data_IF_032147633123
#
_entry.id   IF_032147633123
#
_cell.length_a   1.000
_cell.length_b   1.000
_cell.length_c   1.000
_cell.angle_alpha   90.00
_cell.angle_beta   90.00
_cell.angle_gamma   90.00
#
_symmetry.space_group_name_H-M   'P 1'
#
loop_
_entity.id
_entity.type
_entity.pdbx_description
1 polymer ?
#
# COMPACT_ATOMS: atom_id res chain seq x y z
N UNK A 1 5.52 79.50 -37.94
CA UNK A 1 6.66 78.30 -38.07
C UNK A 1 6.21 77.60 -36.81
N UNK A 2 5.44 78.36 -35.38
CA UNK A 2 5.80 77.32 -34.40
C UNK A 2 4.77 76.27 -34.19
N UNK A 3 3.64 76.45 -35.02
CA UNK A 3 2.29 75.41 -35.06
C UNK A 3 2.54 73.61 -35.36
N UNK A 4 3.81 73.45 -36.23
CA UNK A 4 3.79 72.00 -37.07
C UNK A 4 5.08 71.20 -35.57
N UNK A 5 5.96 71.79 -34.92
CA UNK A 5 6.57 71.63 -33.98
C UNK A 5 5.90 70.59 -33.28
N UNK A 6 4.48 71.37 -32.31
CA UNK A 6 3.86 70.48 -31.25
C UNK A 6 3.12 69.44 -31.93
N UNK A 7 3.36 68.96 -32.85
CA UNK A 7 2.17 68.10 -33.71
C UNK A 7 3.21 66.36 -33.63
N UNK A 8 4.82 67.08 -34.01
CA UNK A 8 5.44 65.46 -34.25
C UNK A 8 6.02 65.15 -32.46
N UNK A 9 6.00 66.01 -31.64
CA UNK A 9 6.47 65.32 -30.21
C UNK A 9 5.30 64.93 -29.64
N UNK A 10 3.56 65.39 -30.47
CA UNK A 10 2.62 64.62 -29.63
C UNK A 10 2.37 62.92 -30.24
N UNK A 11 2.70 62.96 -31.37
CA UNK A 11 2.82 62.10 -32.55
C UNK A 11 3.95 60.93 -31.85
N UNK A 12 5.19 61.29 -31.32
CA UNK A 12 6.94 60.61 -30.64
C UNK A 12 6.07 59.61 -29.42
N UNK A 13 5.14 60.90 -28.51
CA UNK A 13 4.71 60.29 -27.40
C UNK A 13 4.01 59.43 -27.32
N UNK A 14 2.99 59.59 -28.37
CA UNK A 14 1.57 57.91 -28.01
C UNK A 14 2.42 57.23 -28.61
N UNK A 15 3.57 57.09 -29.73
CA UNK A 15 4.03 55.98 -30.05
C UNK A 15 4.87 55.42 -28.90
N UNK A 16 5.66 55.99 -27.80
CA UNK A 16 6.35 55.29 -27.11
C UNK A 16 5.61 54.87 -25.91
N UNK A 17 4.08 55.23 -25.85
CA UNK A 17 3.26 54.41 -24.83
C UNK A 17 2.76 53.57 -25.74
N UNK A 18 2.37 52.55 -27.13
CA UNK A 18 1.69 51.85 -27.43
C UNK A 18 3.09 51.12 -27.47
N UNK A 19 4.33 50.92 -27.84
CA UNK A 19 5.27 50.18 -27.25
C UNK A 19 5.62 49.36 -26.31
N UNK A 20 5.38 50.54 -24.61
CA UNK A 20 5.40 50.13 -23.32
C UNK A 20 4.38 49.18 -23.35
N UNK A 21 3.14 49.23 -23.58
CA UNK A 21 1.62 48.67 -23.43
C UNK A 21 1.58 47.40 -24.35
N UNK A 22 2.53 47.50 -25.20
CA UNK A 22 3.05 45.78 -26.09
C UNK A 22 3.92 44.86 -25.40
N UNK A 23 4.61 46.18 -25.08
CA UNK A 23 6.10 45.21 -24.09
C UNK A 23 6.03 44.56 -22.96
N UNK A 24 4.47 45.51 -22.20
CA UNK A 24 4.00 44.55 -21.05
C UNK A 24 3.00 43.63 -20.94
N UNK A 25 1.89 43.70 -22.01
CA UNK A 25 1.23 42.96 -22.67
C UNK A 25 2.40 40.96 -22.94
N UNK A 26 3.35 41.25 -23.46
CA UNK A 26 4.03 40.52 -24.13
C UNK A 26 4.96 39.66 -22.07
N UNK A 27 5.32 40.75 -22.34
CA UNK A 27 5.87 40.28 -20.53
C UNK A 27 4.41 38.88 -19.83
N UNK A 28 3.59 39.85 -19.18
CA UNK A 28 2.65 39.13 -18.42
C UNK A 28 2.18 38.36 -19.05
N UNK A 29 2.20 37.71 -20.82
CA UNK A 29 1.76 36.80 -21.33
C UNK A 29 3.18 35.44 -20.99
N UNK A 30 4.60 35.69 -20.92
CA UNK A 30 4.94 35.41 -20.21
C UNK A 30 5.47 34.74 -19.22
N UNK A 31 5.38 35.75 -18.46
CA UNK A 31 4.67 35.25 -16.77
C UNK A 31 3.82 34.46 -16.64
N UNK A 32 2.46 34.78 -16.82
CA UNK A 32 1.31 33.43 -17.13
C UNK A 32 1.94 31.93 -17.70
N UNK A 33 2.29 31.67 -18.46
CA UNK A 33 2.92 30.77 -19.01
C UNK A 33 3.96 29.81 -18.07
N UNK A 34 4.80 30.75 -17.50
CA UNK A 34 5.78 30.31 -16.70
C UNK A 34 5.40 29.98 -15.38
N UNK A 35 4.44 30.39 -15.47
CA UNK A 35 3.26 30.14 -13.83
C UNK A 35 2.59 28.89 -13.92
N UNK A 36 2.06 28.72 -15.00
CA UNK A 36 1.34 27.35 -15.52
C UNK A 36 2.58 26.45 -15.47
N UNK A 37 3.60 26.37 -16.47
CA UNK A 37 4.49 25.57 -16.83
C UNK A 37 4.91 25.40 -14.75
N UNK A 38 5.45 25.85 -14.34
CA UNK A 38 5.67 25.61 -12.45
C UNK A 38 4.16 24.80 -11.87
N UNK A 39 3.18 25.47 -11.69
CA UNK A 39 2.00 24.46 -11.32
C UNK A 39 1.81 23.25 -12.08
N UNK A 40 2.13 23.03 -13.50
CA UNK A 40 1.73 21.61 -13.84
C UNK A 40 3.12 20.92 -13.10
N UNK A 41 4.20 21.21 -13.13
CA UNK A 41 5.56 20.99 -12.40
C UNK A 41 5.16 20.09 -11.38
N UNK A 42 4.80 21.25 -10.36
CA UNK A 42 4.22 20.69 -9.00
C UNK A 42 3.13 19.84 -8.45
N UNK A 43 2.40 19.84 -9.62
CA UNK A 43 0.72 18.72 -9.05
C UNK A 43 1.82 17.93 -9.93
N UNK A 44 2.69 17.20 -11.29
CA UNK A 44 3.44 15.91 -11.54
C UNK A 44 3.63 15.68 -10.53
N UNK A 45 4.74 16.45 -9.98
CA UNK A 45 5.54 16.04 -8.97
C UNK A 45 5.20 15.48 -7.76
N UNK A 46 3.93 15.90 -7.37
CA UNK A 46 3.35 15.49 -6.19
C UNK A 46 2.72 13.95 -6.78
N UNK A 47 1.87 13.85 -7.48
CA UNK A 47 1.41 12.44 -8.07
C UNK A 47 2.94 11.47 -8.33
N UNK A 48 3.81 11.68 -8.39
CA UNK A 48 5.07 10.78 -8.71
C UNK A 48 5.43 10.28 -7.03
N UNK A 49 5.18 11.41 -6.43
CA UNK A 49 5.51 11.34 -4.92
C UNK A 49 4.54 10.32 -3.97
N UNK A 50 3.52 10.55 -4.61
CA UNK A 50 2.57 9.76 -3.78
C UNK A 50 2.21 8.58 -4.19
N UNK A 51 2.49 8.29 -5.34
CA UNK A 51 2.65 6.71 -5.95
C UNK A 51 3.76 6.16 -5.85
N UNK A 52 4.82 6.54 -5.65
CA UNK A 52 6.07 5.86 -5.05
C UNK A 52 6.30 5.72 -3.51
N UNK A 53 5.49 6.41 -3.21
CA UNK A 53 5.19 6.31 -2.00
C UNK A 53 4.17 4.85 -1.48
N UNK A 54 3.15 4.96 -2.12
CA UNK A 54 2.17 3.70 -1.92
C UNK A 54 3.47 2.14 -2.43
N UNK A 55 4.04 2.60 -3.68
CA UNK A 55 5.06 1.41 -4.04
C UNK A 55 5.90 1.02 -2.92
N UNK A 56 6.43 1.74 -2.44
CA UNK A 56 7.49 1.68 -1.04
C UNK A 56 6.61 1.06 0.03
N UNK A 57 5.59 0.98 0.15
CA UNK A 57 4.43 0.55 1.11
C UNK A 57 4.23 -1.00 0.99
N UNK A 58 3.75 -0.94 -0.37
CA UNK A 58 3.59 -2.66 -0.97
C UNK A 58 5.13 -3.62 -0.55
N UNK A 59 5.98 -2.30 -1.26
CA UNK A 59 7.13 -3.64 -1.04
C UNK A 59 7.59 -3.81 -0.03
N UNK A 60 7.74 -2.90 1.16
CA UNK A 60 7.93 -3.03 2.68
C UNK A 60 7.31 -4.10 3.15
N UNK A 61 6.01 -4.05 2.99
CA UNK A 61 5.66 -5.35 3.36
C UNK A 61 5.51 -6.91 2.68
N UNK A 62 5.48 -6.70 1.42
CA UNK A 62 6.49 -8.12 1.00
C UNK A 62 7.52 -8.84 1.79
N UNK A 63 8.35 -7.44 1.61
CA UNK A 63 9.64 -8.04 2.34
C UNK A 63 9.61 -8.43 3.88
N UNK A 64 8.49 -8.10 4.64
CA UNK A 64 8.33 -8.00 5.43
C UNK A 64 7.31 -9.79 6.23
N UNK A 65 6.62 -9.73 4.97
CA UNK A 65 5.92 -11.27 5.27
C UNK A 65 6.73 -12.03 4.52
N UNK A 66 8.03 -12.06 3.79
CA UNK A 66 8.84 -12.75 3.34
C UNK A 66 9.86 -13.58 4.40
N UNK A 67 10.23 -12.40 5.01
CA UNK A 67 11.22 -12.45 6.21
C UNK A 67 10.68 -13.55 7.16
N UNK A 68 9.29 -13.08 7.02
CA UNK A 68 8.29 -13.39 8.56
C UNK A 68 7.71 -15.00 7.89
N UNK A 69 7.70 -15.17 6.72
CA UNK A 69 7.36 -16.60 6.16
C UNK A 69 8.49 -17.63 6.34
N UNK A 70 9.74 -16.97 5.62
CA UNK A 70 11.17 -17.71 5.70
C UNK A 70 11.19 -17.84 7.14
N UNK A 71 11.60 -17.05 7.92
CA UNK A 71 11.61 -17.27 9.15
C UNK A 71 11.12 -18.56 10.05
N UNK A 72 9.66 -19.02 9.55
CA UNK A 72 8.36 -19.91 10.27
C UNK A 72 9.15 -21.00 10.90
N UNK A 73 8.54 -21.49 12.21
CA UNK A 73 9.72 -22.68 12.76
C UNK A 73 8.42 -23.81 11.93
N UNK A 74 9.38 -24.83 12.26
CA UNK A 74 8.39 -26.36 11.89
C UNK A 74 7.26 -26.49 13.03
N UNK A 75 7.50 -25.91 14.37
CA UNK A 75 6.12 -26.33 15.17
C UNK A 75 5.07 -25.34 15.11
N UNK A 76 4.94 -23.98 14.29
CA UNK A 76 3.76 -23.46 13.71
C UNK A 76 3.08 -24.20 13.16
N UNK A 77 1.77 -24.21 13.73
CA UNK A 77 0.44 -24.12 13.15
C UNK A 77 -0.14 -23.46 12.54
N UNK A 78 -0.05 -23.56 10.68
CA UNK A 78 -1.04 -22.45 9.79
C UNK A 78 -2.29 -23.38 9.41
N UNK A 79 -3.07 -22.04 9.45
CA UNK A 79 -4.71 -22.64 8.71
C UNK A 79 -5.86 -21.52 8.41
N UNK A 80 -6.19 -21.38 7.31
CA UNK A 80 -6.92 -20.32 6.61
C UNK A 80 -8.30 -20.82 7.45
N UNK A 81 -8.98 -19.01 7.43
CA UNK A 81 -10.60 -19.40 7.64
C UNK A 81 -11.19 -18.45 7.03
N UNK A 82 -12.44 -18.78 6.61
CA UNK A 82 -13.49 -17.92 5.58
C UNK A 82 -14.20 -17.37 6.65
N UNK A 83 -13.92 -16.18 6.92
CA UNK A 83 -15.27 -15.05 7.40
C UNK A 83 -15.40 -14.10 6.71
N UNK A 84 -17.22 -13.73 6.42
CA UNK A 84 -17.36 -12.88 5.98
C UNK A 84 -16.53 -11.89 4.38
N UNK A 85 -16.49 -13.32 3.37
CA UNK A 85 -16.04 -13.35 2.44
C UNK A 85 -14.45 -12.60 2.85
N UNK A 86 -13.65 -12.69 3.71
CA UNK A 86 -12.27 -12.19 3.94
C UNK A 86 -11.86 -13.73 3.98
N UNK A 87 -10.68 -14.10 3.22
CA UNK A 87 -9.88 -15.12 4.26
C UNK A 87 -8.61 -14.66 5.25
N UNK A 88 -8.99 -15.67 6.34
CA UNK A 88 -8.23 -15.03 7.29
C UNK A 88 -6.59 -16.36 7.59
N UNK A 89 -5.10 -15.62 7.66
CA UNK A 89 -4.35 -16.32 7.71
C UNK A 89 -4.13 -16.59 9.49
N UNK A 90 -4.07 -17.56 9.91
CA UNK A 90 -3.99 -17.96 11.35
C UNK A 90 -2.87 -18.50 11.48
N UNK A 91 -1.75 -18.49 12.16
CA UNK A 91 -0.65 -18.89 12.66
C UNK A 91 -0.50 -18.80 13.89
N UNK A 92 -0.74 -20.16 14.42
CA UNK A 92 -0.17 -20.47 16.15
C UNK A 92 1.37 -20.80 16.78
N UNK A 93 2.04 -20.21 17.37
CA UNK A 93 2.98 -20.52 17.73
C UNK A 93 4.11 -19.87 16.61
N UNK A 94 4.14 -18.84 16.50
CA UNK A 94 4.59 -18.38 15.18
C UNK A 94 5.61 -17.09 16.06
N UNK A 95 6.52 -16.58 15.56
CA UNK A 95 7.40 -15.80 15.95
C UNK A 95 7.50 -14.24 15.24
N UNK A 96 6.15 -13.92 15.02
CA UNK A 96 6.19 -12.78 14.01
C UNK A 96 6.10 -11.60 14.64
N UNK A 97 6.88 -11.01 14.40
CA UNK A 97 7.31 -9.23 15.09
C UNK A 97 6.60 -8.38 14.19
N UNK A 98 5.30 -8.61 13.30
CA UNK A 98 4.79 -7.02 13.35
C UNK A 98 4.19 -6.26 14.23
N UNK A 99 4.73 -6.47 15.52
CA UNK A 99 4.13 -5.37 16.61
C UNK A 99 5.09 -4.56 16.69
N UNK A 100 5.25 -3.00 16.43
CA UNK A 100 5.60 -2.00 17.27
C UNK A 100 5.64 -1.82 18.49
N UNK A 101 4.92 -2.64 18.77
CA UNK A 101 4.99 -2.62 21.07
C UNK A 101 5.74 -3.54 21.25
N UNK A 102 6.48 -2.98 22.09
CA UNK A 102 7.61 -3.87 22.73
C UNK A 102 7.50 -5.04 23.42
N UNK A 103 6.61 -5.47 23.68
CA UNK A 103 6.23 -6.43 24.32
C UNK A 103 6.56 -7.74 23.20
N UNK A 104 8.10 -8.17 23.06
CA UNK A 104 8.44 -9.64 21.86
C UNK A 104 7.83 -10.56 22.92
N UNK A 105 6.87 -11.05 22.38
CA UNK A 105 6.18 -12.38 22.69
C UNK A 105 6.95 -12.93 22.17
N UNK A 106 7.90 -14.02 22.59
CA UNK A 106 8.58 -15.18 21.87
C UNK A 106 7.88 -15.50 21.28
N UNK A 107 6.79 -16.45 21.25
CA UNK A 107 5.55 -17.34 20.68
C UNK A 107 4.08 -16.79 20.45
N UNK A 108 3.66 -16.50 19.70
CA UNK A 108 1.93 -16.32 20.09
C UNK A 108 1.56 -16.59 18.71
N UNK A 109 -0.04 -16.32 18.70
CA UNK A 109 -0.74 -16.28 17.90
C UNK A 109 -0.89 -15.19 16.73
N UNK A 110 -1.10 -15.34 15.61
CA UNK A 110 -0.77 -14.12 14.77
C UNK A 110 -2.12 -14.10 13.86
N UNK A 111 -2.66 -13.32 13.23
CA UNK A 111 -4.00 -13.31 12.49
C UNK A 111 -3.55 -12.20 11.39
N UNK A 112 -3.62 -12.96 10.52
CA UNK A 112 -3.67 -11.44 9.31
C UNK A 112 -5.11 -11.55 8.76
N UNK A 113 -5.31 -10.40 8.01
CA UNK A 113 -7.17 -10.39 7.60
C UNK A 113 -7.00 -9.60 6.73
N UNK A 114 -7.83 -9.46 6.07
CA UNK A 114 -8.76 -8.25 5.23
C UNK A 114 -9.82 -7.52 6.38
N UNK A 115 -9.60 -6.22 6.57
CA UNK A 115 -10.74 -5.80 7.41
C UNK A 115 -11.17 -4.32 6.61
N UNK A 116 -12.33 -4.18 6.69
CA UNK A 116 -13.44 -3.50 6.27
C UNK A 116 -12.94 -1.85 7.53
N UNK A 117 -12.60 -0.56 6.29
CA UNK A 117 -12.49 0.47 7.26
C UNK A 117 -13.80 1.11 6.99
N UNK A 118 -13.64 2.43 8.33
CA UNK A 118 -14.78 3.46 7.91
C UNK A 118 -15.56 3.91 6.31
N UNK A 119 -14.43 4.06 5.78
CA UNK A 119 -14.49 4.79 4.25
C UNK A 119 -15.25 3.62 3.35
N UNK A 120 -15.43 2.42 3.75
CA UNK A 120 -15.92 1.39 3.20
C UNK A 120 -14.83 0.59 2.14
N UNK A 121 -13.47 1.03 2.48
CA UNK A 121 -11.89 0.23 1.99
C UNK A 121 -11.90 -0.81 2.51
N UNK A 122 -10.92 -1.24 2.63
CA UNK A 122 -10.44 -2.44 2.89
C UNK A 122 -8.79 -2.58 3.49
N UNK A 123 -8.21 -2.47 4.61
CA UNK A 123 -6.77 -2.98 5.04
C UNK A 123 -6.64 -4.41 5.37
N UNK A 124 -5.74 -4.33 4.55
CA UNK A 124 -4.75 -5.29 5.04
C UNK A 124 -4.38 -5.59 6.69
N UNK A 125 -4.43 -6.12 7.80
CA UNK A 125 -4.64 -5.95 9.12
C UNK A 125 -4.41 -7.34 9.64
N UNK A 126 -2.89 -7.03 10.63
CA UNK A 126 -2.72 -8.06 11.70
C UNK A 126 -3.08 -7.92 12.73
N UNK A 127 -3.28 -8.85 13.70
CA UNK A 127 -3.73 -9.12 15.07
C UNK A 127 -2.75 -9.78 15.40
N UNK A 128 -1.93 -9.30 16.77
CA UNK A 128 -0.80 -10.60 17.57
C UNK A 128 -1.04 -10.36 18.59
N UNK A 129 -1.41 -11.58 19.29
CA UNK A 129 -1.91 -12.06 20.88
C UNK A 129 -0.73 -13.16 21.36
N UNK A 130 -0.29 -12.26 22.83
CA UNK A 130 0.76 -13.31 23.51
C UNK A 130 -0.46 -14.18 24.58
N UNK A 131 -0.46 -15.51 24.52
CA UNK A 131 -0.69 -16.50 24.99
C UNK A 131 -1.83 -17.01 24.60
N UNK A 132 -3.05 -17.78 25.98
CA UNK A 132 -4.57 -18.15 25.41
C UNK A 132 -5.41 -17.48 25.04
N UNK A 133 -5.13 -16.32 25.04
CA UNK A 133 -6.61 -14.82 25.46
C UNK A 133 -6.99 -15.47 23.73
N UNK A 134 -5.70 -15.39 22.35
CA UNK A 134 -6.38 -15.25 21.28
C UNK A 134 -6.71 -16.78 20.58
N UNK A 135 -6.85 -18.35 21.59
CA UNK A 135 -7.16 -19.40 21.19
C UNK A 135 -8.90 -18.96 21.69
N UNK A 136 -9.29 -18.57 22.58
CA UNK A 136 -10.48 -17.40 22.64
C UNK A 136 -11.34 -17.07 21.80
N UNK A 137 -10.22 -16.34 20.96
CA UNK A 137 -10.71 -15.93 19.44
C UNK A 137 -11.11 -16.28 18.58
N UNK A 138 -9.95 -17.38 18.24
CA UNK A 138 -10.15 -18.55 16.95
C UNK A 138 -11.44 -18.94 17.45
N UNK A 139 -12.03 -19.61 18.18
CA UNK A 139 -12.74 -20.99 18.84
C UNK A 139 -13.81 -19.77 19.18
N UNK A 140 -14.27 -18.66 19.54
CA UNK A 140 -15.57 -18.33 19.89
C UNK A 140 -15.63 -16.85 18.83
N UNK A 141 -15.02 -16.46 18.28
CA UNK A 141 -14.93 -15.44 17.04
C UNK A 141 -15.39 -14.09 17.57
N UNK A 142 -15.39 -13.74 19.01
CA UNK A 142 -15.69 -12.71 19.35
C UNK A 142 -14.79 -11.53 19.20
N UNK A 143 -14.89 -10.58 18.28
CA UNK A 143 -13.50 -9.75 18.44
C UNK A 143 -13.85 -8.84 18.96
N UNK A 144 -12.52 -8.50 19.54
CA UNK A 144 -11.91 -7.11 19.75
C UNK A 144 -11.04 -6.09 18.43
N UNK A 145 -12.19 -5.11 18.63
CA UNK A 145 -12.03 -4.32 17.76
C UNK A 145 -10.57 -3.58 17.99
N UNK A 146 -10.31 -3.06 19.11
CA UNK A 146 -9.15 -2.17 19.53
C UNK A 146 -7.64 -2.62 19.19
N UNK A 147 -7.18 -4.16 18.38
CA UNK A 147 -5.77 -4.07 18.46
C UNK A 147 -5.27 -4.80 17.31
N UNK A 148 -6.38 -4.40 16.11
CA UNK A 148 -5.76 -4.59 14.67
C UNK A 148 -4.71 -3.28 14.22
N UNK A 149 -3.75 -4.30 14.02
CA UNK A 149 -2.51 -3.04 13.02
C UNK A 149 -2.66 -2.87 11.67
N UNK A 150 -3.17 -2.14 11.31
CA UNK A 150 -3.38 -1.99 9.77
C UNK A 150 -1.87 -1.78 9.36
N UNK A 151 -1.66 -2.97 8.53
CA UNK A 151 -0.47 -3.05 7.53
C UNK A 151 -0.64 -2.02 6.11
N UNK A 152 -1.33 -2.37 5.30
CA UNK A 152 -1.86 -1.20 4.05
C UNK A 152 -2.93 -1.11 4.00
N UNK A 153 -3.47 0.17 4.11
CA UNK A 153 -4.79 1.01 3.73
C UNK A 153 -5.18 0.68 2.40
N UNK A 154 -6.13 1.20 2.01
CA UNK A 154 -6.63 1.49 0.74
C UNK A 154 -6.67 0.42 0.01
N UNK A 155 -6.37 -0.79 0.15
CA UNK A 155 -6.71 -2.25 -0.26
C UNK A 155 -8.53 -1.93 -1.15
N UNK A 156 -8.47 -2.25 -2.62
CA UNK A 156 -9.66 -2.95 -3.07
C UNK A 156 -9.72 -4.05 -2.93
N UNK A 157 -8.76 -4.87 -3.64
CA UNK A 157 -9.36 -6.39 -3.45
C UNK A 157 -7.80 -7.07 -3.12
N UNK A 158 -8.00 -7.95 -2.01
CA UNK A 158 -6.90 -8.98 -1.20
C UNK A 158 -7.24 -10.52 -1.93
N UNK A 159 -6.55 -11.03 -2.25
CA UNK A 159 -6.82 -12.67 -2.31
C UNK A 159 -5.12 -13.23 -2.09
N UNK A 160 -5.54 -14.37 -1.33
CA UNK A 160 -4.46 -15.74 -1.07
C UNK A 160 -5.07 -16.70 -1.66
N UNK A 161 -3.72 -17.17 -2.14
CA UNK A 161 -3.64 -18.40 -2.68
C UNK A 161 -2.29 -19.71 -2.30
N UNK A 162 -2.87 -20.85 -2.07
CA UNK A 162 -1.76 -22.10 -1.55
C UNK A 162 -1.69 -23.14 -2.23
N UNK A 163 -0.42 -23.47 -2.49
CA UNK A 163 0.08 -23.92 -3.38
C UNK A 163 0.73 -25.43 -2.51
N UNK A 164 -0.03 -26.62 -2.80
CA UNK A 164 0.00 -28.14 -2.62
C UNK A 164 1.00 -28.84 -3.54
N UNK A 165 2.35 -28.88 -2.93
CA UNK A 165 3.45 -29.98 -4.12
C UNK A 165 2.44 -31.35 -3.71
N UNK A 166 2.27 -32.26 -2.99
CA UNK A 166 1.82 -33.11 -2.88
C UNK A 166 0.40 -33.25 -4.20
N UNK A 167 -0.42 -32.23 -4.25
CA UNK A 167 -1.41 -32.44 -5.51
C UNK A 167 -1.11 -31.73 -7.15
N UNK A 168 0.07 -31.05 -6.65
CA UNK A 168 0.48 -29.66 -8.00
C UNK A 168 -0.72 -28.87 -8.34
N UNK A 169 -1.32 -28.25 -7.45
CA UNK A 169 -2.35 -27.36 -7.30
C UNK A 169 -2.10 -26.39 -6.72
N UNK A 170 -2.67 -25.45 -7.02
CA UNK A 170 -3.28 -23.95 -5.62
C UNK A 170 -4.52 -24.36 -5.21
N UNK A 171 -4.60 -23.57 -4.04
CA UNK A 171 -5.90 -23.59 -3.43
C UNK A 171 -6.01 -21.99 -3.28
N UNK A 172 -7.21 -21.73 -2.74
CA UNK A 172 -8.00 -20.64 -2.21
C UNK A 172 -7.84 -20.31 -0.70
N UNK A 173 -7.76 -21.83 -0.44
CA UNK A 173 -8.04 -21.95 1.12
C UNK A 173 -6.97 -23.22 1.41
N UNK A 174 -6.64 -23.59 3.08
CA UNK A 174 -5.68 -23.81 3.16
C UNK A 174 -6.26 -24.55 4.82
N UNK A 175 -7.67 -25.85 4.51
CA UNK A 175 -8.09 -26.62 6.07
C UNK A 175 -7.07 -27.12 7.26
N UNK A 176 -5.92 -27.99 5.94
CA UNK A 176 -5.58 -28.91 6.68
C UNK A 176 -4.58 -28.24 7.75
N UNK A 177 -4.19 -28.50 8.81
CA UNK A 177 -3.53 -28.23 9.90
C UNK A 177 -2.67 -29.05 10.21
N UNK A 178 -1.98 -30.21 9.75
CA UNK A 178 -1.08 -30.93 9.62
C UNK A 178 -0.56 -30.82 8.72
N UNK A 179 -0.46 -30.15 7.70
CA UNK A 179 0.52 -29.74 6.29
C UNK A 179 0.19 -28.68 5.94
N UNK A 180 1.34 -27.99 5.93
CA UNK A 180 1.77 -26.29 5.42
C UNK A 180 2.10 -26.80 3.71
N UNK A 181 1.23 -25.33 3.52
CA UNK A 181 1.83 -24.92 2.02
C UNK A 181 2.65 -24.72 1.82
N UNK A 182 3.21 -25.31 0.29
CA UNK A 182 5.01 -24.75 0.18
C UNK A 182 5.30 -23.49 -0.20
N UNK A 183 3.88 -22.70 -0.84
CA UNK A 183 4.43 -21.67 -1.29
C UNK A 183 2.38 -21.00 -1.07
N UNK A 184 2.81 -19.63 -0.67
CA UNK A 184 1.67 -18.78 -0.13
C UNK A 184 1.74 -17.39 -0.90
N UNK A 185 0.96 -17.73 -2.08
CA UNK A 185 0.54 -16.25 -2.89
C UNK A 185 -0.05 -15.34 -2.36
N UNK A 186 0.06 -13.82 -2.42
CA UNK A 186 -0.74 -12.78 -1.77
C UNK A 186 -0.82 -12.13 -3.15
N UNK A 187 -2.00 -11.48 -3.32
CA UNK A 187 -2.35 -10.37 -4.54
C UNK A 187 -3.41 -9.35 -3.89
N UNK A 188 -2.74 -8.38 -4.37
CA UNK A 188 -3.04 -7.16 -3.58
C UNK A 188 -3.51 -5.81 -5.15
N UNK A 189 -4.72 -5.47 -4.82
CA UNK A 189 -5.19 -4.46 -5.88
C UNK A 189 -5.32 -3.00 -4.93
N UNK A 190 -4.66 -2.17 -5.38
CA UNK A 190 -4.60 -0.75 -4.32
C UNK A 190 -6.13 0.08 -4.84
N UNK A 191 -6.27 0.85 -4.12
CA UNK A 191 -7.40 1.83 -4.76
C UNK A 191 -6.59 3.04 -5.68
N UNK A 192 -7.33 3.06 -6.94
CA UNK A 192 -6.69 4.32 -7.80
C UNK A 192 -5.52 3.53 -8.96
N UNK A 193 -5.18 2.00 -8.75
CA UNK A 193 -4.48 1.57 -9.26
C UNK A 193 -5.22 0.36 -10.67
N UNK A 194 -4.85 0.00 -11.57
CA UNK A 194 -4.97 -0.71 -12.42
C UNK A 194 -4.50 -2.01 -12.45
N UNK A 195 -3.66 -1.83 -12.04
CA UNK A 195 -3.24 -3.60 -12.12
C UNK A 195 -2.83 -3.99 -11.02
N UNK A 196 -2.58 -5.50 -10.21
CA UNK A 196 -2.76 -6.37 -9.37
C UNK A 196 -1.02 -6.44 -8.72
N UNK A 197 -1.17 -6.50 -7.76
CA UNK A 197 0.68 -6.24 -7.35
C UNK A 197 0.28 -7.98 -6.35
N UNK A 198 1.23 -8.63 -7.20
CA UNK A 198 1.55 -10.11 -6.84
C UNK A 198 2.76 -10.83 -6.11
N UNK A 199 2.61 -11.37 -4.81
CA UNK A 199 3.67 -11.45 -3.83
C UNK A 199 3.49 -12.96 -3.41
N UNK A 200 5.06 -13.81 -3.92
CA UNK A 200 4.44 -15.33 -4.27
C UNK A 200 5.63 -15.41 -2.72
N UNK A 201 5.38 -16.27 -1.99
CA UNK A 201 6.84 -16.59 -0.70
C UNK A 201 6.65 -17.68 -0.48
N UNK A 202 7.96 -18.83 0.10
CA UNK A 202 8.01 -19.76 -0.10
C UNK A 202 7.94 -20.18 1.40
N UNK A 203 7.34 -21.29 2.28
CA UNK A 203 7.04 -21.87 3.16
C UNK A 203 8.25 -22.86 3.73
N UNK A 204 9.25 -23.13 4.65
CA UNK A 204 10.13 -23.60 4.98
C UNK A 204 9.82 -24.73 4.92
N UNK A 205 10.17 -26.06 4.41
CA UNK A 205 9.83 -27.60 4.08
C UNK A 205 10.62 -28.01 5.02
N UNK A 206 10.56 -28.37 6.45
CA UNK A 206 11.64 -29.57 6.90
C UNK A 206 12.18 -30.61 6.26
N UNK A 207 13.45 -30.03 5.68
CA UNK A 207 13.97 -30.95 4.94
C UNK A 207 13.76 -32.92 5.95
N UNK A 208 13.08 -33.72 5.75
CA UNK A 208 13.16 -34.77 6.17
C UNK A 208 14.42 -35.46 5.48
N UNK A 209 15.32 -35.45 6.54
CA UNK A 209 16.72 -36.08 6.13
C UNK A 209 16.73 -37.45 5.96
N UNK A 210 16.91 -37.79 4.54
CA UNK A 210 17.12 -38.91 4.07
C UNK A 210 18.29 -39.71 5.20
#
# INVERSE_FOLDING_TARGET
MRKKQNLETVASAGYLLLEVLLALSILSIVVVMVFQIIQTTLRVTSEINFLQTQQRKVDGIYELLRRNFVSMPETCVFQTRNQNRSTELVFRYAPFNFSWTKTGAKFGTVVIASRPQPDGRIALSVLEESGNALESYVDSGIERKSDWVPLINDVEQLTWRFYNSRTGKWSSDWPDTAAKPNLVEINIKLAGRNHMERGVFRWPIAQTGS
#
